data_IF_586570077354
#
_entry.id   IF_586570077354
#
_cell.length_a   1.000
_cell.length_b   1.000
_cell.length_c   1.000
_cell.angle_alpha   90.00
_cell.angle_beta   90.00
_cell.angle_gamma   90.00
#
_symmetry.space_group_name_H-M   'P 1'
#
loop_
_entity.id
_entity.type
_entity.pdbx_description
1 polymer ?
#
# COMPACT_ATOMS: atom_id res chain seq x y z
N UNK A 1 2.60 -13.71 -12.29
CA UNK A 1 3.93 -12.79 -12.23
C UNK A 1 2.94 -11.56 -11.97
N UNK A 2 3.14 -10.58 -11.17
CA UNK A 2 2.02 -9.41 -10.32
C UNK A 2 0.51 -9.30 -10.13
N UNK A 3 -0.28 -10.70 -9.75
CA UNK A 3 -1.40 -10.14 -8.72
C UNK A 3 -1.77 -8.84 -7.99
N UNK A 4 -0.71 -8.96 -7.24
CA UNK A 4 -0.63 -7.78 -6.33
C UNK A 4 -0.22 -6.35 -6.62
N UNK A 5 -0.11 -5.91 -8.18
CA UNK A 5 -0.36 -4.78 -9.08
C UNK A 5 -1.57 -4.93 -9.46
N UNK A 6 -2.07 -5.79 -10.05
CA UNK A 6 -3.75 -5.52 -10.08
C UNK A 6 -4.89 -4.82 -9.02
N UNK A 7 -4.28 -5.14 -8.30
CA UNK A 7 -5.18 -4.60 -6.69
C UNK A 7 -5.21 -3.09 -6.85
N UNK A 8 -4.15 -2.17 -7.61
CA UNK A 8 -4.06 -1.07 -7.39
C UNK A 8 -4.65 -0.21 -8.81
N UNK A 9 -6.05 -0.49 -9.21
CA UNK A 9 -6.99 -0.07 -10.17
C UNK A 9 -7.70 1.39 -10.19
N UNK A 10 -7.20 1.81 -8.82
CA UNK A 10 -7.76 2.83 -8.57
C UNK A 10 -6.49 3.98 -8.56
N UNK A 11 -6.64 5.21 -9.58
CA UNK A 11 -5.27 6.08 -9.45
C UNK A 11 -4.87 7.18 -7.54
N UNK A 12 -4.42 5.92 -7.45
CA UNK A 12 -3.48 6.20 -6.12
C UNK A 12 -2.42 6.53 -6.83
N UNK A 13 -1.67 7.99 -6.62
CA UNK A 13 -0.31 8.22 -7.46
C UNK A 13 0.38 7.15 -7.18
N UNK A 14 1.03 6.93 -8.58
CA UNK A 14 2.36 5.79 -8.81
C UNK A 14 3.07 5.53 -7.43
N UNK A 15 3.70 6.48 -6.28
CA UNK A 15 4.15 7.00 -5.84
C UNK A 15 3.71 6.31 -4.26
N UNK A 16 2.17 6.08 -4.10
CA UNK A 16 1.84 5.36 -3.47
C UNK A 16 1.49 3.82 -3.28
N UNK A 17 1.37 3.71 -4.14
CA UNK A 17 1.58 2.21 -5.00
C UNK A 17 2.83 1.16 -4.86
N UNK A 18 4.32 2.43 -5.08
CA UNK A 18 5.38 2.06 -4.75
C UNK A 18 5.39 1.35 -3.20
N UNK A 19 5.01 2.69 -2.59
CA UNK A 19 5.30 2.65 -1.00
C UNK A 19 4.90 1.36 -0.50
N UNK A 20 3.44 1.24 -0.98
CA UNK A 20 2.61 -0.01 -0.27
C UNK A 20 3.49 -1.26 -0.87
N UNK A 21 3.85 -1.20 -1.73
CA UNK A 21 5.09 -2.56 -2.46
C UNK A 21 5.76 -3.01 -1.30
N UNK A 22 6.61 -1.88 -1.23
CA UNK A 22 7.71 -1.91 -0.41
C UNK A 22 7.70 -2.37 0.88
N UNK A 23 6.66 -1.53 1.67
CA UNK A 23 6.73 -1.88 3.01
C UNK A 23 5.95 -3.55 3.01
N UNK A 24 4.99 -4.42 2.07
CA UNK A 24 4.24 -5.35 1.79
C UNK A 24 5.45 -6.27 1.90
N UNK A 25 6.18 -6.06 1.08
CA UNK A 25 7.54 -6.80 0.76
C UNK A 25 8.49 -7.31 1.83
N UNK A 26 8.80 -6.14 2.44
CA UNK A 26 9.78 -6.26 3.77
C UNK A 26 9.05 -6.36 5.35
N UNK A 27 7.60 -6.44 5.39
CA UNK A 27 6.79 -6.40 6.06
C UNK A 27 6.83 -5.43 6.90
N UNK A 28 7.42 -4.45 6.61
CA UNK A 28 7.71 -3.24 7.28
C UNK A 28 5.89 -2.39 7.67
N UNK A 29 6.03 -1.94 8.73
CA UNK A 29 4.86 -1.09 9.35
C UNK A 29 5.13 0.08 8.42
N UNK A 30 4.18 0.60 7.93
CA UNK A 30 3.77 2.08 7.04
C UNK A 30 3.04 2.74 7.83
N UNK A 31 3.52 4.03 8.34
CA UNK A 31 3.17 5.42 8.92
C UNK A 31 3.02 6.43 8.08
N UNK A 32 2.00 7.09 7.90
CA UNK A 32 1.39 8.04 7.24
C UNK A 32 0.29 8.62 7.76
N UNK A 33 -0.16 10.18 7.16
CA UNK A 33 -1.22 11.28 7.78
C UNK A 33 -1.82 10.91 6.71
N UNK A 34 -1.76 10.28 5.15
CA UNK A 34 -3.10 10.01 4.49
C UNK A 34 -3.98 8.97 4.57
N UNK A 35 -5.14 9.81 4.93
CA UNK A 35 -6.07 8.33 5.18
C UNK A 35 -6.35 7.47 3.78
N UNK A 36 -6.29 7.73 2.61
CA UNK A 36 -6.43 6.97 1.75
C UNK A 36 -4.99 6.19 1.61
N UNK A 37 -4.50 6.52 1.78
CA UNK A 37 -2.73 5.43 1.60
C UNK A 37 -2.88 4.44 2.69
N UNK A 38 -3.69 4.95 3.86
CA UNK A 38 -3.48 3.90 5.29
C UNK A 38 -4.95 2.96 4.88
N UNK A 39 -5.93 3.71 4.33
CA UNK A 39 -7.11 2.28 4.25
C UNK A 39 -6.49 1.56 2.97
N UNK A 40 -5.80 1.52 1.98
CA UNK A 40 -5.24 0.98 1.57
C UNK A 40 -4.28 -0.08 1.93
N UNK A 41 -3.27 0.44 2.44
CA UNK A 41 -2.60 -0.28 3.56
C UNK A 41 -3.49 -1.76 4.37
N UNK A 42 -4.39 -0.93 4.65
CA UNK A 42 -5.46 -2.17 5.98
C UNK A 42 -6.46 -2.99 4.75
N UNK A 43 -6.17 -2.52 3.85
CA UNK A 43 -7.17 -3.78 2.92
C UNK A 43 -5.71 -4.80 2.13
N UNK A 44 -4.90 -4.38 2.06
CA UNK A 44 -3.52 -5.25 1.73
C UNK A 44 -3.47 -6.06 3.28
N UNK A 45 -3.94 -6.10 3.94
CA UNK A 45 -3.65 -6.69 5.61
C UNK A 45 -2.18 -6.37 6.02
N UNK A 46 -1.96 -5.12 6.18
CA UNK A 46 -0.59 -4.80 6.59
C UNK A 46 -0.85 -4.15 7.69
N UNK A 47 0.17 -3.83 8.27
CA UNK A 47 0.18 -2.98 9.42
C UNK A 47 0.78 -1.35 9.59
N UNK A 48 0.03 -0.59 9.99
CA UNK A 48 -0.28 0.95 9.68
C UNK A 48 -0.34 1.26 11.26
N UNK A 49 0.32 2.75 11.65
CA UNK A 49 0.16 3.43 12.66
C UNK A 49 -0.74 4.33 12.31
#
# INVERSE_FOLDING_TARGET
MNDWISRFDIPLRTLDALHLAITFSYEISLITADEGLAASAKVLGMKNQ
#
